data_IF_030020076829
#
_entry.id   IF_030020076829
#
_cell.length_a   1.000
_cell.length_b   1.000
_cell.length_c   1.000
_cell.angle_alpha   90.00
_cell.angle_beta   90.00
_cell.angle_gamma   90.00
#
_symmetry.space_group_name_H-M   'P 1'
#
loop_
_entity.id
_entity.type
_entity.pdbx_description
1 polymer ?
#
# COMPACT_ATOMS: atom_id res chain seq x y z
N UNK A 1 -0.16 20.71 -1.26
CA UNK A 1 -0.19 20.20 -0.66
C UNK A 1 0.20 18.25 -1.12
N UNK A 2 1.70 18.12 -0.89
CA UNK A 2 1.83 16.76 -1.60
C UNK A 2 1.34 15.31 -0.66
N UNK A 3 0.68 14.34 -0.68
CA UNK A 3 -0.29 13.49 -0.26
C UNK A 3 0.72 12.40 -0.93
N UNK A 4 1.08 11.45 -0.02
CA UNK A 4 1.70 9.79 -1.12
C UNK A 4 1.02 8.95 -0.16
N UNK A 5 0.03 8.44 -1.12
CA UNK A 5 -0.41 7.09 -0.40
C UNK A 5 -0.03 5.25 -0.88
N UNK A 6 0.16 5.20 0.57
CA UNK A 6 0.28 3.34 -0.27
C UNK A 6 -0.68 2.96 0.08
N UNK A 7 -1.21 2.17 -1.49
CA UNK A 7 -2.11 2.00 -1.47
C UNK A 7 -2.15 -0.03 -1.55
N UNK A 8 -3.51 -0.98 -1.51
CA UNK A 8 -3.44 -2.03 -1.77
C UNK A 8 -3.40 -2.77 -3.15
N UNK A 9 -3.73 -1.90 -3.67
CA UNK A 9 -4.99 -1.94 -5.13
C UNK A 9 -3.79 -0.61 -5.92
N UNK A 10 -3.88 -1.23 -7.57
CA UNK A 10 -3.31 0.22 -8.62
C UNK A 10 -4.01 1.17 -8.83
N UNK A 11 -5.10 1.33 -7.93
CA UNK A 11 -6.18 2.05 -7.97
C UNK A 11 -6.52 2.60 -9.74
N UNK A 12 -6.28 3.77 -10.24
CA UNK A 12 -7.10 3.98 -11.69
C UNK A 12 -5.18 4.32 -12.48
N UNK A 13 -4.33 2.89 -11.90
CA UNK A 13 -3.38 2.96 -12.93
C UNK A 13 -3.17 3.03 -14.14
N UNK A 14 -4.22 1.89 -14.65
CA UNK A 14 -4.63 1.42 -16.42
C UNK A 14 -5.99 1.46 -16.32
N UNK A 15 -7.05 1.52 -17.52
CA UNK A 15 -7.87 1.37 -17.54
C UNK A 15 -8.53 -0.40 -17.90
N UNK A 16 -7.25 -1.31 -17.78
CA UNK A 16 -7.78 -2.38 -17.91
C UNK A 16 -7.83 -2.87 -16.26
N UNK A 17 -7.10 -2.01 -15.14
CA UNK A 17 -7.27 -2.61 -13.51
C UNK A 17 -8.69 -2.08 -13.20
N UNK A 18 -9.16 -1.46 -13.77
CA UNK A 18 -11.05 -0.74 -13.30
C UNK A 18 -11.81 -2.51 -13.49
N UNK A 19 -11.49 -3.10 -14.47
CA UNK A 19 -12.38 -4.53 -14.12
C UNK A 19 -11.72 -5.27 -13.09
N UNK A 20 -10.97 -5.60 -12.64
CA UNK A 20 -10.16 -6.08 -11.39
C UNK A 20 -10.46 -5.39 -10.35
N UNK A 21 -11.85 -5.04 -9.87
CA UNK A 21 -12.24 -4.27 -8.19
C UNK A 21 -11.11 -3.09 -8.02
N UNK A 22 -10.59 -3.10 -9.28
CA UNK A 22 -9.26 -2.06 -9.15
C UNK A 22 -9.97 -0.53 -7.31
N UNK A 23 -10.65 -0.85 -7.17
CA UNK A 23 -10.38 -0.09 -5.70
C UNK A 23 -11.53 0.64 -5.51
N UNK A 24 -12.57 0.24 -5.86
CA UNK A 24 -13.71 0.57 -4.60
C UNK A 24 -14.24 1.98 -4.66
N UNK A 25 -13.97 1.92 -3.07
CA UNK A 25 -13.64 2.82 -2.18
C UNK A 25 -12.64 3.89 -2.75
N UNK A 26 -11.58 2.98 -2.68
CA UNK A 26 -10.06 3.56 -2.67
C UNK A 26 -10.24 4.70 -3.91
N UNK A 27 -10.69 4.49 -5.14
CA UNK A 27 -10.95 5.08 -6.58
C UNK A 27 -11.57 6.10 -6.62
N UNK A 28 -12.75 6.10 -5.76
CA UNK A 28 -13.73 7.04 -5.46
C UNK A 28 -13.02 8.30 -4.71
N UNK A 29 -12.32 7.54 -3.67
CA UNK A 29 -11.66 9.02 -2.77
C UNK A 29 -10.30 9.22 -3.19
N UNK A 30 -9.79 9.03 -4.93
CA UNK A 30 -8.94 9.63 -5.54
C UNK A 30 -9.40 10.54 -6.30
N UNK A 31 -10.67 10.30 -6.74
CA UNK A 31 -11.67 10.91 -7.84
C UNK A 31 -11.81 12.38 -6.80
N UNK A 32 -12.37 12.38 -5.28
CA UNK A 32 -12.55 13.24 -4.69
C UNK A 32 -11.23 14.14 -4.36
N UNK A 33 -10.06 13.63 -4.18
CA UNK A 33 -8.99 14.54 -3.50
C UNK A 33 -8.29 14.98 -4.59
N UNK A 34 -8.73 14.43 -6.09
CA UNK A 34 -7.97 15.21 -7.53
C UNK A 34 -9.27 16.58 -7.48
N UNK A 35 -10.35 16.65 -7.24
CA UNK A 35 -11.04 17.71 -7.38
C UNK A 35 -10.83 19.07 -5.89
N UNK A 36 -10.06 18.46 -4.90
CA UNK A 36 -9.74 19.41 -4.18
C UNK A 36 -7.97 20.49 -4.70
N UNK A 37 -8.40 21.51 -4.85
CA UNK A 37 -7.04 22.50 -5.36
C UNK A 37 -5.73 22.41 -4.63
N UNK A 38 -4.40 22.48 -5.33
CA UNK A 38 -3.45 22.43 -4.41
C UNK A 38 -3.37 21.11 -3.82
N UNK A 39 -3.65 19.75 -4.19
CA UNK A 39 -3.03 18.51 -3.99
C UNK A 39 -2.31 18.06 -4.78
N UNK A 40 -1.59 17.90 -4.85
CA UNK A 40 -0.69 16.89 -5.59
C UNK A 40 -0.53 15.20 -5.27
N UNK A 41 -1.19 14.37 -5.69
CA UNK A 41 -0.96 13.24 -5.35
C UNK A 41 0.03 11.92 -5.93
N UNK A 42 0.45 11.36 -5.28
CA UNK A 42 1.16 9.87 -5.56
C UNK A 42 0.71 8.66 -4.92
N UNK A 43 0.78 7.69 -5.52
CA UNK A 43 0.05 6.50 -5.28
C UNK A 43 1.05 5.62 -5.67
N UNK A 44 1.49 4.29 -4.33
CA UNK A 44 2.36 3.44 -4.30
C UNK A 44 1.69 2.44 -4.19
N UNK A 45 1.62 1.48 -5.23
CA UNK A 45 1.38 -0.11 -5.10
C UNK A 45 2.07 -1.27 -5.37
N UNK A 46 2.09 -2.14 -4.75
CA UNK A 46 2.54 -2.96 -5.20
C UNK A 46 2.21 -4.16 -6.50
N UNK A 47 2.88 -4.55 -7.19
CA UNK A 47 2.15 -5.84 -8.62
C UNK A 47 3.83 -6.44 -8.54
N UNK A 48 3.11 -7.93 -8.93
CA UNK A 48 4.05 -8.99 -9.60
C UNK A 48 4.55 -8.68 -10.73
N UNK A 49 3.62 -7.87 -11.78
CA UNK A 49 4.31 -7.17 -13.13
C UNK A 49 5.21 -6.19 -12.64
N UNK A 50 6.23 -6.02 -13.37
CA UNK A 50 7.26 -4.80 -14.42
C UNK A 50 6.22 -4.01 -15.14
N UNK A 51 5.80 -2.76 -14.10
CA UNK A 51 5.35 -1.84 -13.98
C UNK A 51 6.21 -0.64 -14.08
N UNK A 52 6.10 0.51 -14.86
CA UNK A 52 7.18 1.81 -14.43
C UNK A 52 6.24 2.81 -13.94
N UNK A 53 6.60 3.58 -13.34
CA UNK A 53 5.96 4.97 -13.19
C UNK A 53 5.62 5.68 -14.04
N UNK A 54 4.44 6.31 -13.84
CA UNK A 54 3.53 7.29 -14.97
C UNK A 54 3.15 8.21 -14.15
N UNK A 55 2.99 9.23 -14.65
CA UNK A 55 2.02 10.19 -14.33
C UNK A 55 0.46 9.79 -15.15
N UNK A 56 -0.50 9.38 -14.32
CA UNK A 56 -1.87 9.80 -15.42
C UNK A 56 -2.80 10.93 -14.90
N UNK A 57 -3.54 11.62 -15.61
CA UNK A 57 -4.68 12.14 -14.90
C UNK A 57 -3.82 12.78 -13.68
N UNK A 58 -3.20 13.82 -13.77
CA UNK A 58 -2.47 14.58 -12.58
C UNK A 58 -1.83 13.45 -11.28
N UNK A 59 -2.11 12.27 -11.25
CA UNK A 59 -1.56 11.41 -10.34
C UNK A 59 -0.02 10.64 -10.63
N UNK A 60 1.15 10.86 -9.48
CA UNK A 60 1.97 10.18 -9.96
C UNK A 60 1.66 9.09 -9.27
N UNK A 61 1.81 7.80 -9.93
CA UNK A 61 1.97 6.26 -10.05
C UNK A 61 3.43 5.96 -9.88
N UNK A 62 3.75 4.96 -8.54
CA UNK A 62 5.04 4.27 -8.04
C UNK A 62 4.34 2.49 -7.82
N UNK A 63 4.93 2.15 -8.94
CA UNK A 63 4.32 0.46 -8.42
C UNK A 63 5.67 0.01 -8.17
N UNK A 64 5.83 -0.93 -7.45
CA UNK A 64 6.75 -1.56 -6.29
C UNK A 64 6.09 -3.12 -6.52
N UNK A 65 7.82 -3.81 -7.50
CA UNK A 65 7.64 -5.31 -7.96
C UNK A 65 7.79 -5.47 -6.68
N UNK A 66 7.49 -6.85 -6.51
CA UNK A 66 7.39 -7.62 -5.86
C UNK A 66 8.29 -9.12 -6.52
N UNK A 67 9.41 -8.96 -7.02
CA UNK A 67 10.46 -9.87 -7.55
C UNK A 67 11.21 -10.56 -6.66
N UNK A 68 10.91 -11.31 -6.10
CA UNK A 68 11.31 -11.94 -4.93
C UNK A 68 11.96 -13.35 -5.18
N UNK A 69 13.64 -13.73 -5.13
CA UNK A 69 14.33 -14.93 -5.23
C UNK A 69 13.44 -15.63 -3.86
N UNK A 70 13.19 -17.36 -4.63
CA UNK A 70 13.21 -17.92 -3.55
C UNK A 70 14.15 -17.72 -2.51
N UNK A 71 14.94 -17.82 -2.22
CA UNK A 71 15.74 -17.59 -0.62
C UNK A 71 15.20 -16.07 0.47
N UNK A 72 14.66 -15.20 -0.65
CA UNK A 72 14.13 -14.10 -0.17
C UNK A 72 12.66 -14.25 0.32
N UNK A 73 11.86 -15.18 -0.63
CA UNK A 73 10.68 -15.63 -0.20
C UNK A 73 10.68 -16.15 1.12
N UNK A 74 11.62 -16.79 1.67
CA UNK A 74 11.68 -17.36 2.97
C UNK A 74 12.24 -16.76 4.14
N UNK A 75 12.68 -15.65 3.92
CA UNK A 75 12.76 -14.46 5.09
C UNK A 75 11.97 -12.94 4.83
N UNK A 76 10.70 -13.30 5.52
CA UNK A 76 10.09 -12.67 5.87
C UNK A 76 10.45 -10.94 5.90
N UNK A 77 11.35 -10.87 6.79
CA UNK A 77 12.08 -9.57 7.33
C UNK A 77 12.98 -9.10 6.24
N UNK A 78 13.64 -9.72 5.48
CA UNK A 78 14.64 -9.42 4.76
C UNK A 78 13.42 -9.05 2.83
N UNK A 79 12.51 -9.20 2.98
CA UNK A 79 11.35 -8.92 2.06
C UNK A 79 10.82 -8.02 2.26
N UNK A 80 10.47 -7.05 3.55
CA UNK A 80 9.87 -6.28 4.30
C UNK A 80 11.10 -4.78 4.05
N UNK A 81 12.28 -5.65 4.71
CA UNK A 81 13.77 -4.49 4.13
C UNK A 81 13.70 -3.97 2.85
N UNK A 82 13.50 -4.90 1.95
CA UNK A 82 13.68 -4.48 0.68
C UNK A 82 12.77 -3.28 -0.04
N UNK A 83 11.31 -3.53 0.58
CA UNK A 83 10.58 -2.81 0.08
C UNK A 83 10.31 -1.51 0.89
N UNK A 84 11.07 -1.80 1.78
CA UNK A 84 11.27 -0.24 2.80
C UNK A 84 12.15 0.75 2.06
N UNK A 85 13.07 0.28 1.76
CA UNK A 85 14.02 0.32 1.27
C UNK A 85 13.75 1.52 -0.81
N UNK A 86 13.03 0.52 -1.60
CA UNK A 86 12.08 0.82 -2.56
C UNK A 86 11.30 2.32 -1.92
N UNK A 87 10.46 2.26 -0.76
CA UNK A 87 9.66 2.71 -0.37
C UNK A 87 10.23 4.62 0.13
N UNK A 88 10.93 4.28 0.68
CA UNK A 88 12.53 5.41 1.16
C UNK A 88 12.91 6.69 -0.32
N UNK A 89 12.84 5.67 -1.04
CA UNK A 89 13.27 6.05 -2.76
C UNK A 89 12.23 6.76 -3.14
N UNK A 90 11.23 6.24 -3.08
CA UNK A 90 9.94 6.90 -4.20
C UNK A 90 9.50 8.18 -2.93
N UNK A 91 9.42 7.94 -1.17
CA UNK A 91 9.23 9.58 -0.68
C UNK A 91 10.69 10.14 -0.80
N UNK A 92 11.28 10.17 -1.21
CA UNK A 92 12.52 11.20 -1.23
C UNK A 92 12.37 11.90 -3.02
N UNK A 93 11.96 11.10 -3.60
CA UNK A 93 11.63 11.68 -4.80
C UNK A 93 10.46 12.06 -5.04
N UNK A 94 9.12 11.90 -4.49
CA UNK A 94 7.54 12.49 -4.48
C UNK A 94 7.95 13.59 -3.33
N UNK A 95 8.76 13.91 -2.49
CA UNK A 95 8.93 14.88 -1.33
C UNK A 95 7.67 14.84 -0.81
N UNK A 96 6.86 13.90 0.09
CA UNK A 96 5.56 14.57 0.37
C UNK A 96 5.28 15.24 1.64
N UNK A 97 4.21 15.91 1.78
CA UNK A 97 4.07 16.77 2.98
C UNK A 97 3.27 15.51 3.92
N UNK A 98 2.67 14.46 3.56
CA UNK A 98 2.04 13.67 4.45
C UNK A 98 1.71 12.60 3.42
N UNK A 99 2.18 10.90 4.19
CA UNK A 99 1.82 9.68 4.00
C UNK A 99 0.77 9.47 4.20
N UNK A 100 0.02 8.44 3.75
CA UNK A 100 -1.64 7.65 4.08
C UNK A 100 -0.89 6.72 3.64
N UNK A 101 -1.50 5.71 4.68
CA UNK A 101 -0.94 4.15 4.85
C UNK A 101 -2.47 3.51 4.60
N UNK A 102 -2.82 2.88 3.67
CA UNK A 102 -4.59 1.96 3.24
C UNK A 102 -4.15 0.52 4.62
N UNK A 103 -4.43 0.68 5.60
CA UNK A 103 -4.56 -0.39 6.49
C UNK A 103 -2.61 -0.47 7.16
N UNK A 104 -2.75 -1.12 8.25
CA UNK A 104 -1.85 -1.27 9.02
C UNK A 104 -0.61 -3.04 9.29
N UNK A 105 -1.12 -3.21 8.42
CA UNK A 105 -1.17 -5.21 8.42
C UNK A 105 -0.52 -5.78 7.24
N UNK A 106 0.66 -4.71 6.20
CA UNK A 106 1.45 -4.85 5.34
C UNK A 106 2.69 -4.07 6.01
N UNK A 107 3.46 -4.22 5.16
CA UNK A 107 5.13 -3.82 5.63
C UNK A 107 5.06 -2.54 5.39
N UNK A 108 4.50 -1.92 4.76
CA UNK A 108 4.34 -0.34 4.79
C UNK A 108 3.97 0.14 6.09
N UNK A 109 3.08 -0.38 7.36
CA UNK A 109 3.24 0.15 8.03
C UNK A 109 3.91 0.23 8.85
N UNK A 110 5.33 -0.43 8.63
CA UNK A 110 6.21 -0.22 9.09
C UNK A 110 7.27 0.89 9.12
N UNK A 111 6.78 1.51 7.88
CA UNK A 111 7.41 3.09 7.50
C UNK A 111 7.19 3.89 8.68
N UNK A 112 6.81 3.96 9.52
CA UNK A 112 7.14 4.67 10.87
C UNK A 112 8.08 5.05 11.48
N UNK A 113 8.55 4.01 11.60
CA UNK A 113 10.02 3.73 12.31
C UNK A 113 11.01 4.13 11.40
N UNK A 114 10.88 4.70 9.50
CA UNK A 114 11.55 4.63 8.86
C UNK A 114 11.36 6.61 8.12
N UNK A 115 11.07 7.35 8.88
CA UNK A 115 10.40 8.40 8.17
C UNK A 115 10.16 9.42 9.18
N UNK A 116 10.24 10.67 9.51
CA UNK A 116 9.62 11.61 10.35
C UNK A 116 8.64 12.07 9.26
N UNK A 117 8.15 11.87 8.58
CA UNK A 117 6.87 12.59 7.41
C UNK A 117 6.09 12.46 8.09
N UNK A 118 5.03 13.17 9.03
CA UNK A 118 3.51 12.37 8.93
C UNK A 118 2.82 11.43 8.31
N UNK A 119 2.26 10.38 9.33
CA UNK A 119 2.10 9.31 8.40
C UNK A 119 0.66 9.27 9.42
N UNK A 120 -0.81 8.66 8.65
CA UNK A 120 -1.99 8.64 8.27
C UNK A 120 -2.06 7.33 8.04
N UNK A 121 -2.97 6.27 9.27
CA UNK A 121 -2.88 5.41 8.66
C UNK A 121 -4.64 5.04 8.93
N UNK A 122 -5.06 4.67 7.68
CA UNK A 122 -6.75 4.13 7.21
C UNK A 122 -7.10 3.06 8.12
N UNK A 123 -6.99 2.49 9.12
CA UNK A 123 -7.31 0.98 9.72
C UNK A 123 -9.24 0.84 8.80
N UNK A 124 -8.99 -0.62 7.72
CA UNK A 124 -9.99 -1.26 7.34
C UNK A 124 -10.64 -1.82 8.52
N UNK A 125 -10.30 -2.42 9.20
CA UNK A 125 -11.02 -3.51 10.16
C UNK A 125 -10.41 -3.59 11.61
N UNK A 126 -10.44 -3.72 12.52
CA UNK A 126 -9.58 -4.35 13.61
C UNK A 126 -9.20 -5.45 13.45
N UNK A 127 -7.59 -6.05 13.45
CA UNK A 127 -7.09 -7.20 13.37
C UNK A 127 -7.17 -8.47 14.80
N UNK A 128 -7.55 -7.85 15.34
CA UNK A 128 -8.02 -8.45 16.57
C UNK A 128 -9.40 -8.95 16.17
N UNK A 129 -10.77 -7.97 15.89
CA UNK A 129 -11.50 -9.09 15.67
C UNK A 129 -11.81 -9.79 14.90
N UNK A 130 -11.32 -9.18 13.29
CA UNK A 130 -10.95 -10.01 12.49
C UNK A 130 -10.26 -12.03 12.77
N UNK A 131 -9.41 -11.57 13.68
CA UNK A 131 -8.60 -13.26 13.86
C UNK A 131 -10.05 -13.72 14.98
N UNK A 132 -10.42 -13.31 15.75
CA UNK A 132 -11.42 -13.94 16.52
C UNK A 132 -12.48 -14.76 15.67
N UNK A 133 -12.82 -13.70 14.36
CA UNK A 133 -14.15 -14.33 14.03
C UNK A 133 -13.78 -15.18 12.99
N UNK A 134 -12.33 -14.97 12.56
CA UNK A 134 -11.65 -16.33 11.39
C UNK A 134 -11.58 -17.69 12.23
N UNK A 135 -10.99 -17.29 13.71
CA UNK A 135 -10.68 -18.62 14.12
C UNK A 135 -11.21 -18.39 15.83
N UNK A 136 -12.47 -18.68 15.51
CA UNK A 136 -13.23 -18.87 17.26
C UNK A 136 -12.29 -19.57 18.05
N UNK A 137 -12.96 -19.24 19.46
CA UNK A 137 -12.49 -19.83 20.67
C UNK A 137 -12.76 -21.04 20.70
N UNK A 138 -11.98 -22.39 21.22
CA UNK A 138 -12.24 -23.69 21.20
C UNK A 138 -11.35 -23.93 19.72
N UNK A 139 -11.30 -23.78 18.22
CA UNK A 139 -10.54 -24.24 17.29
C UNK A 139 -9.32 -24.47 17.32
N UNK A 140 -9.05 -26.18 16.89
CA UNK A 140 -7.84 -26.62 16.79
C UNK A 140 -6.95 -25.87 16.35
N UNK A 141 -5.61 -26.29 17.08
CA UNK A 141 -4.17 -25.48 16.31
C UNK A 141 -3.54 -25.93 15.03
N UNK A 142 -4.37 -26.87 13.97
CA UNK A 142 -4.22 -26.84 13.13
C UNK A 142 -5.17 -26.21 11.93
N UNK A 143 -6.22 -25.93 12.18
CA UNK A 143 -6.93 -24.99 11.60
C UNK A 143 -6.64 -23.54 11.95
N UNK A 144 -5.58 -22.92 12.62
CA UNK A 144 -5.15 -21.93 12.12
C UNK A 144 -3.54 -22.04 12.02
N UNK A 145 -3.13 -22.96 11.04
CA UNK A 145 -1.68 -22.67 10.40
C UNK A 145 -2.23 -23.16 8.83
N UNK A 146 -3.13 -23.22 8.48
CA UNK A 146 -3.56 -22.98 6.91
C UNK A 146 -4.54 -22.31 6.55
#
# INVERSE_FOLDING_TARGET
MKVLWFSPTPVNYSEETWAHNGGGWISSLQNIIKSIENIDLGIVFETPQKLEKKFVNEVCYYPIIKDFTLKEKLNKSHQNSILINKAIRIIKDFKPDVIHLFGSESWYGLLVDHTDIPIVIHMQGSLPSYYNARYPVGMSVWHKIF
#
